data_IF_650796306995
#
_entry.id   IF_650796306995
#
_cell.length_a   1.000
_cell.length_b   1.000
_cell.length_c   1.000
_cell.angle_alpha   90.00
_cell.angle_beta   90.00
_cell.angle_gamma   90.00
#
_symmetry.space_group_name_H-M   'P 1'
#
loop_
_entity.id
_entity.type
_entity.pdbx_description
1 polymer ?
#
# COMPACT_ATOMS: atom_id res chain seq x y z
N UNK A 1 0.85 16.22 2.82
CA UNK A 1 -0.45 15.91 2.33
C UNK A 1 -0.05 14.46 2.11
N UNK A 2 -1.38 14.01 2.18
CA UNK A 2 -1.31 12.05 1.90
C UNK A 2 -1.58 12.15 0.43
N UNK A 3 -2.40 12.84 -0.55
CA UNK A 3 -1.95 12.97 -1.94
C UNK A 3 -0.58 12.83 -2.59
N UNK A 4 0.04 13.76 -1.95
CA UNK A 4 1.65 13.89 -2.55
C UNK A 4 2.37 12.45 -2.22
N UNK A 5 2.16 11.61 -0.94
CA UNK A 5 3.27 10.67 -0.55
C UNK A 5 3.18 9.29 -2.10
N UNK A 6 2.78 8.92 -2.67
CA UNK A 6 2.62 8.08 -3.96
C UNK A 6 3.26 8.83 -4.81
N UNK A 7 2.91 10.29 -5.33
CA UNK A 7 3.99 11.12 -6.05
C UNK A 7 4.99 11.43 -5.83
N UNK A 8 5.63 11.94 -4.47
CA UNK A 8 6.58 11.55 -3.98
C UNK A 8 7.60 10.11 -3.80
N UNK A 9 7.08 9.14 -3.61
CA UNK A 9 7.19 8.07 -3.99
C UNK A 9 8.18 7.32 -5.55
N UNK A 10 7.06 8.19 -6.36
CA UNK A 10 7.11 8.02 -8.15
C UNK A 10 8.85 8.70 -8.65
N UNK A 11 8.47 9.85 -7.54
CA UNK A 11 9.87 10.88 -8.15
C UNK A 11 11.25 10.80 -7.25
N UNK A 12 10.95 9.83 -5.93
CA UNK A 12 12.38 9.38 -5.66
C UNK A 12 12.43 8.06 -6.03
N UNK A 13 11.86 6.91 -6.55
CA UNK A 13 12.39 6.23 -7.57
C UNK A 13 12.86 6.63 -8.85
N UNK A 14 12.24 7.75 -9.36
CA UNK A 14 12.63 7.86 -10.67
C UNK A 14 12.53 6.57 -11.36
N UNK A 15 13.74 6.05 -12.47
CA UNK A 15 13.23 4.80 -13.62
C UNK A 15 13.91 3.63 -12.95
N UNK A 16 14.33 3.37 -11.49
CA UNK A 16 14.64 2.52 -10.81
C UNK A 16 13.66 1.40 -10.54
N UNK A 17 13.30 -0.11 -10.06
CA UNK A 17 12.48 -1.25 -10.05
C UNK A 17 12.28 -0.42 -8.52
N UNK A 18 11.27 -0.47 -7.99
CA UNK A 18 10.62 -0.15 -6.36
C UNK A 18 9.23 -0.72 -6.27
N UNK A 19 9.14 -0.62 -4.80
CA UNK A 19 7.58 -0.65 -4.35
C UNK A 19 7.64 0.94 -3.16
N UNK A 20 5.97 0.87 -3.21
CA UNK A 20 5.58 1.99 -2.16
C UNK A 20 5.01 1.23 -0.97
N UNK A 21 5.52 1.12 0.11
CA UNK A 21 4.83 0.62 1.38
C UNK A 21 4.16 1.85 1.98
N UNK A 22 2.98 2.02 2.68
CA UNK A 22 2.49 2.74 3.56
C UNK A 22 1.96 1.96 5.01
N UNK A 23 2.82 2.33 5.74
CA UNK A 23 2.62 1.45 7.07
C UNK A 23 1.88 1.90 8.06
N UNK A 24 0.90 1.28 8.76
CA UNK A 24 -0.45 1.66 9.64
C UNK A 24 -0.63 0.89 10.50
N UNK A 25 -1.30 1.70 11.57
CA UNK A 25 -2.08 1.16 12.93
C UNK A 25 -3.20 1.36 12.57
N UNK A 26 -4.36 0.20 12.11
CA UNK A 26 -5.79 0.49 12.09
C UNK A 26 -6.40 0.86 12.90
N UNK A 27 -7.63 1.89 13.41
CA UNK A 27 -8.67 1.33 14.49
C UNK A 27 -10.10 1.79 14.07
N UNK A 28 -10.30 0.64 14.71
CA UNK A 28 -11.90 0.45 14.87
C UNK A 28 -12.75 0.40 16.08
N UNK A 29 -13.08 1.76 16.68
CA UNK A 29 -13.61 2.17 18.30
C UNK A 29 -14.86 1.61 17.99
N UNK A 30 -15.09 1.36 17.72
CA UNK A 30 -17.13 0.70 17.71
C UNK A 30 -16.45 -1.08 17.63
N UNK A 31 -15.59 -1.75 17.21
CA UNK A 31 -15.52 -2.65 17.32
C UNK A 31 -13.66 -3.49 17.95
N UNK A 32 -13.49 -3.23 19.11
CA UNK A 32 -12.59 -3.49 19.65
C UNK A 32 -12.05 -4.67 19.80
N UNK A 33 -13.14 -5.38 19.80
CA UNK A 33 -12.56 -7.34 19.18
C UNK A 33 -11.57 -7.27 17.69
N UNK A 34 -12.22 -6.60 17.36
CA UNK A 34 -11.12 -6.33 15.66
C UNK A 34 -10.15 -6.47 16.07
N UNK A 35 -8.98 -6.89 15.68
CA UNK A 35 -7.56 -7.20 16.07
C UNK A 35 -6.89 -8.30 14.77
N UNK A 36 -5.40 -8.07 14.46
CA UNK A 36 -5.14 -9.06 13.39
C UNK A 36 -4.36 -7.93 12.99
N UNK A 37 -4.12 -8.74 11.27
CA UNK A 37 -3.14 -7.84 10.13
C UNK A 37 -3.98 -7.95 9.33
N UNK A 38 -4.11 -6.59 8.22
CA UNK A 38 -4.72 -6.86 6.85
C UNK A 38 -3.72 -5.83 6.30
N UNK A 39 -3.98 -5.89 4.54
CA UNK A 39 -2.92 -5.26 3.26
C UNK A 39 -3.94 -5.17 2.42
N UNK A 40 -3.76 -3.55 2.00
CA UNK A 40 -4.88 -2.86 0.84
C UNK A 40 -3.89 -3.03 -0.08
N UNK A 41 -4.22 -3.36 -1.40
CA UNK A 41 -4.01 -2.47 -2.80
C UNK A 41 -5.24 -1.32 -3.39
N UNK A 42 -4.31 -0.75 -3.80
CA UNK A 42 -5.40 0.12 -5.00
C UNK A 42 -5.94 -0.47 -5.74
N UNK A 43 -7.30 -0.38 -5.49
CA UNK A 43 -8.22 -1.04 -6.51
C UNK A 43 -9.81 -0.39 -6.00
N UNK A 44 -11.17 -0.53 -6.51
CA UNK A 44 -12.26 -0.23 -5.68
C UNK A 44 -12.72 -1.00 -4.76
N UNK A 45 -13.44 -0.53 -3.83
CA UNK A 45 -13.88 -1.57 -2.65
C UNK A 45 -15.12 -2.16 -2.90
N UNK A 46 -14.79 -3.47 -2.27
CA UNK A 46 -15.79 -4.58 -2.90
C UNK A 46 -17.07 -4.97 -1.42
N UNK A 47 -16.34 -4.36 -0.27
CA UNK A 47 -17.05 -4.85 1.05
C UNK A 47 -17.23 -3.33 1.65
N UNK A 48 -17.95 -3.21 2.62
CA UNK A 48 -18.52 -2.15 3.89
C UNK A 48 -17.43 -1.66 4.19
N UNK A 49 -16.78 -2.96 4.74
CA UNK A 49 -15.41 -2.96 5.88
C UNK A 49 -13.95 -2.18 5.20
N UNK A 50 -13.73 -2.73 3.62
CA UNK A 50 -12.57 -1.82 2.35
C UNK A 50 -13.46 -0.20 2.47
N UNK A 51 -14.95 0.10 2.65
CA UNK A 51 -15.28 1.34 1.97
C UNK A 51 -14.93 2.32 3.18
N UNK A 52 -15.09 1.71 4.79
CA UNK A 52 -15.09 2.31 5.60
C UNK A 52 -13.93 2.66 5.76
N UNK A 53 -12.72 1.92 5.64
CA UNK A 53 -11.08 2.08 5.94
C UNK A 53 -10.66 3.07 5.21
N UNK A 54 -11.32 3.08 3.97
CA UNK A 54 -10.82 4.25 2.71
C UNK A 54 -11.22 5.43 3.70
N UNK A 55 -12.73 5.53 3.69
CA UNK A 55 -13.16 6.76 4.51
C UNK A 55 -12.16 7.45 5.20
N UNK A 56 -11.86 6.53 6.65
CA UNK A 56 -10.91 6.76 7.42
C UNK A 56 -9.51 7.25 7.09
N UNK A 57 -9.15 6.47 5.85
CA UNK A 57 -7.52 6.77 5.67
C UNK A 57 -7.71 8.02 4.62
N UNK A 58 -8.36 8.43 4.21
CA UNK A 58 -8.40 9.58 3.03
C UNK A 58 -9.13 10.75 4.22
N UNK A 59 -9.55 10.81 5.23
CA UNK A 59 -10.42 11.93 6.53
C UNK A 59 -9.22 12.92 6.41
N UNK A 60 -7.81 12.72 6.68
CA UNK A 60 -7.15 13.99 6.87
C UNK A 60 -7.23 15.03 5.18
N UNK A 61 -7.15 14.48 4.65
CA UNK A 61 -7.62 14.96 3.21
C UNK A 61 -9.05 16.09 3.31
N UNK A 62 -9.85 15.87 3.70
CA UNK A 62 -10.96 16.59 4.06
C UNK A 62 -10.89 18.13 5.25
N UNK A 63 -9.11 17.87 5.36
CA UNK A 63 -8.92 19.05 6.29
C UNK A 63 -8.16 19.91 5.55
N UNK A 64 -7.15 19.41 4.53
CA UNK A 64 -6.06 19.59 3.70
C UNK A 64 -6.67 20.51 2.42
N UNK A 65 -7.54 20.66 2.22
CA UNK A 65 -7.86 20.65 0.48
C UNK A 65 -7.26 22.39 -0.11
N UNK A 66 -6.06 22.10 -0.68
CA UNK A 66 -6.32 23.52 -1.70
C UNK A 66 -7.09 23.26 -2.75
N UNK A 67 -6.99 24.05 -3.62
CA UNK A 67 -8.22 24.19 -4.81
C UNK A 67 -7.33 23.70 -5.64
N UNK A 68 -8.08 22.49 -5.76
CA UNK A 68 -6.81 21.88 -7.40
C UNK A 68 -7.47 21.90 -8.33
N UNK A 69 -6.91 22.97 -9.33
CA UNK A 69 -7.58 23.15 -10.82
C UNK A 69 -7.49 22.01 -11.15
N UNK A 70 -8.89 21.58 -11.29
CA UNK A 70 -9.63 20.41 -12.15
C UNK A 70 -9.72 20.63 -13.92
N UNK A 71 -8.62 21.49 -14.19
CA UNK A 71 -8.57 21.86 -15.59
C UNK A 71 -7.26 20.96 -15.69
N UNK A 72 -5.87 20.82 -15.38
CA UNK A 72 -4.73 20.31 -15.44
C UNK A 72 -4.76 18.73 -16.06
N UNK A 73 -5.88 17.78 -15.65
CA UNK A 73 -5.39 16.38 -16.08
C UNK A 73 -5.89 16.03 -16.71
N UNK A 74 -6.04 16.38 -18.03
CA UNK A 74 -6.65 16.12 -19.76
C UNK A 74 -6.03 15.12 -20.06
N UNK A 75 -7.32 13.91 -19.78
CA UNK A 75 -7.60 13.03 -20.50
C UNK A 75 -6.39 11.78 -20.98
N UNK A 76 -5.17 12.10 -21.69
CA UNK A 76 -4.50 10.86 -21.66
C UNK A 76 -3.28 10.57 -20.74
N UNK A 77 -3.04 11.63 -20.07
CA UNK A 77 -2.42 11.20 -18.68
C UNK A 77 -3.57 10.52 -17.51
N UNK A 78 -4.62 10.80 -17.84
CA UNK A 78 -5.66 9.85 -17.05
C UNK A 78 -5.80 8.05 -17.32
N UNK A 79 -5.56 7.85 -19.26
CA UNK A 79 -5.89 6.79 -19.30
C UNK A 79 -4.76 6.15 -19.10
N UNK A 80 -3.49 6.67 -19.23
CA UNK A 80 -2.23 6.61 -19.37
C UNK A 80 -2.09 5.98 -18.08
N UNK A 81 -2.31 6.65 -16.97
CA UNK A 81 -2.07 6.69 -15.65
C UNK A 81 -3.31 5.04 -15.02
N UNK A 82 -4.09 5.15 -15.46
CA UNK A 82 -5.52 4.06 -15.71
C UNK A 82 -4.95 2.68 -15.40
N UNK A 83 -4.17 2.72 -17.04
CA UNK A 83 -3.77 1.63 -17.31
C UNK A 83 -2.23 0.91 -16.08
N UNK A 84 -1.60 2.24 -16.06
CA UNK A 84 0.01 1.45 -15.18
C UNK A 84 -0.59 1.22 -13.78
N UNK A 85 -1.82 1.83 -13.72
CA UNK A 85 -2.35 1.74 -12.01
C UNK A 85 -3.02 -0.14 -12.47
N UNK A 86 -3.52 -0.22 -13.19
CA UNK A 86 -4.21 -1.69 -13.66
C UNK A 86 -3.21 -2.75 -13.81
N UNK A 87 -1.78 -2.79 -14.78
CA UNK A 87 -0.51 -3.32 -14.29
C UNK A 87 -0.07 -3.48 -13.29
N UNK A 88 -0.27 -2.55 -12.05
CA UNK A 88 0.50 -2.73 -10.79
C UNK A 88 -0.07 -3.06 -9.73
N UNK A 89 -1.75 -3.47 -10.16
CA UNK A 89 -2.64 -3.67 -9.31
C UNK A 89 -2.29 -5.34 -9.16
N UNK A 90 -2.61 -5.99 -10.41
CA UNK A 90 -1.79 -7.49 -9.99
C UNK A 90 -0.49 -7.66 -9.23
N UNK A 91 0.65 -6.61 -9.87
CA UNK A 91 1.31 -7.07 -8.69
C UNK A 91 1.66 -6.35 -7.65
N UNK A 92 0.71 -5.40 -6.75
CA UNK A 92 0.44 -5.12 -5.40
C UNK A 92 -0.37 -5.81 -5.02
N UNK A 93 -1.12 -6.84 -5.19
CA UNK A 93 -1.83 -7.84 -4.74
C UNK A 93 -1.10 -8.84 -4.40
N UNK A 94 -0.05 -9.27 -5.66
CA UNK A 94 0.86 -10.30 -5.06
C UNK A 94 1.86 -9.71 -4.01
N UNK A 95 2.39 -8.52 -3.97
CA UNK A 95 2.97 -7.90 -3.11
C UNK A 95 2.06 -8.24 -1.43
N UNK A 96 1.06 -7.43 -1.45
CA UNK A 96 -0.15 -7.95 -0.44
C UNK A 96 -0.22 -9.30 -0.09
N UNK A 97 -0.35 -10.46 -0.50
CA UNK A 97 0.00 -11.30 -0.04
C UNK A 97 1.32 -12.24 0.52
N UNK A 98 2.13 -11.34 -0.40
CA UNK A 98 3.90 -11.87 0.36
C UNK A 98 4.14 -11.48 1.88
N UNK A 99 3.26 -9.95 1.91
CA UNK A 99 3.02 -9.11 3.03
C UNK A 99 2.65 -9.64 4.25
N UNK A 100 1.45 -10.25 3.76
CA UNK A 100 0.38 -11.01 4.83
C UNK A 100 1.12 -12.57 5.09
N UNK A 101 1.48 -13.29 4.22
CA UNK A 101 2.32 -14.59 4.45
C UNK A 101 3.49 -14.47 5.48
N UNK A 102 4.30 -13.43 5.14
CA UNK A 102 5.44 -13.29 6.93
C UNK A 102 5.10 -13.09 7.67
N UNK A 103 4.14 -11.87 8.19
CA UNK A 103 3.69 -11.29 9.13
C UNK A 103 2.18 -12.36 9.76
N UNK A 104 1.92 -13.36 8.82
CA UNK A 104 1.53 -14.40 9.55
C UNK A 104 2.71 -15.62 11.03
N UNK A 105 4.06 -15.12 10.28
CA UNK A 105 4.84 -15.60 11.32
C UNK A 105 5.47 -15.37 12.27
N UNK A 106 4.79 -13.92 12.55
CA UNK A 106 5.40 -12.98 13.73
C UNK A 106 4.02 -12.25 14.41
N UNK A 107 3.23 -12.55 13.58
CA UNK A 107 2.06 -11.87 14.68
C UNK A 107 0.81 -12.81 15.02
N UNK A 108 0.52 -12.91 16.63
CA UNK A 108 -0.55 -13.88 17.05
C UNK A 108 -1.62 -13.63 17.30
N UNK A 109 -2.33 -12.59 16.17
CA UNK A 109 -3.60 -12.57 16.01
C UNK A 109 -3.54 -12.63 14.46
N UNK A 110 -5.21 -12.84 14.16
CA UNK A 110 -5.16 -13.33 13.55
C UNK A 110 -5.12 -13.01 11.50
N UNK A 111 -4.63 -13.76 10.41
CA UNK A 111 -4.33 -13.01 9.13
C UNK A 111 -5.81 -12.73 8.84
N UNK A 112 -5.73 -11.32 8.30
CA UNK A 112 -7.39 -10.67 8.45
C UNK A 112 -7.18 -10.84 6.03
N UNK A 113 -6.13 -11.32 5.89
CA UNK A 113 -6.05 -10.97 4.42
C UNK A 113 -5.58 -9.87 3.85
N UNK A 114 -5.15 -10.13 2.22
CA UNK A 114 -5.38 -9.16 1.65
C UNK A 114 -6.54 -8.43 1.42
N UNK A 115 -6.70 -7.09 0.72
CA UNK A 115 -8.25 -6.06 0.70
C UNK A 115 -7.91 -5.04 -0.35
N UNK A 116 -8.58 -4.39 -1.15
CA UNK A 116 -8.64 -3.28 -1.78
C UNK A 116 -9.51 -2.44 -1.72
N UNK A 117 -9.16 -0.83 -1.92
CA UNK A 117 -9.80 0.22 -1.60
C UNK A 117 -9.36 1.45 -2.19
N UNK A 118 -10.09 2.54 -2.09
CA UNK A 118 -9.46 3.17 -3.09
C UNK A 118 -8.78 4.52 -2.24
N UNK A 119 -7.50 4.26 -2.08
CA UNK A 119 -6.49 4.79 -1.09
C UNK A 119 -5.83 5.87 -1.58
N UNK A 120 -5.84 7.04 -0.96
CA UNK A 120 -5.16 8.51 -1.47
C UNK A 120 -3.71 8.08 -1.43
N UNK A 121 -3.50 7.44 -0.54
CA UNK A 121 -1.98 7.06 0.29
C UNK A 121 -1.58 6.60 -0.97
N UNK A 122 -1.77 5.64 -1.47
CA UNK A 122 -1.24 4.59 -2.69
C UNK A 122 -1.77 5.28 -4.22
N UNK A 123 -2.44 6.05 -4.36
CA UNK A 123 -2.68 6.97 -5.62
C UNK A 123 -1.65 7.70 -5.63
N UNK A 124 -1.40 8.00 -7.27
CA UNK A 124 -0.14 8.15 -7.77
C UNK A 124 1.59 7.53 -7.86
N UNK A 125 0.78 6.20 -6.88
CA UNK A 125 2.40 5.48 -6.72
C UNK A 125 2.33 4.42 -7.91
N UNK A 126 3.20 5.03 -9.25
CA UNK A 126 3.35 4.71 -10.30
C UNK A 126 4.70 3.20 -10.25
N UNK A 127 4.73 2.09 -9.28
CA UNK A 127 4.79 1.44 -9.12
C UNK A 127 4.21 0.08 -8.15
N UNK A 128 4.21 -1.05 -7.75
CA UNK A 128 3.51 -1.82 -6.48
C UNK A 128 3.83 -1.40 -5.69
N UNK A 129 2.56 -1.03 -4.54
CA UNK A 129 2.27 -0.26 -3.72
C UNK A 129 1.17 -0.36 -2.71
N UNK A 130 1.26 -0.85 -1.46
CA UNK A 130 0.72 -1.50 -0.68
C UNK A 130 0.26 -0.86 0.57
N UNK A 131 -0.87 -0.95 1.51
CA UNK A 131 -0.93 -0.56 2.93
C UNK A 131 -1.17 -1.27 3.18
N UNK A 132 -0.15 -1.58 4.93
CA UNK A 132 -0.38 -2.43 5.81
C UNK A 132 -0.40 -2.58 6.70
N UNK A 133 -1.83 -2.84 7.06
CA UNK A 133 -2.41 -2.39 8.80
C UNK A 133 -1.83 -3.80 9.48
N UNK A 134 -0.58 -3.30 10.47
CA UNK A 134 0.26 -4.51 11.42
C UNK A 134 -0.82 -4.63 12.50
N UNK A 135 -1.60 -3.88 12.95
CA UNK A 135 -2.53 -4.22 14.12
C UNK A 135 -3.70 -3.16 14.59
N UNK A 136 -4.47 -3.24 15.28
CA UNK A 136 -5.49 -2.46 15.62
C UNK A 136 -5.16 -1.70 16.90
N UNK A 137 -4.98 -0.23 16.53
CA UNK A 137 -4.76 0.39 18.35
C UNK A 137 -6.17 0.49 19.00
N UNK A 138 -7.30 -0.10 18.50
CA UNK A 138 -8.75 -0.42 19.26
C UNK A 138 -8.79 -1.22 20.09
N UNK A 139 -7.72 -2.44 19.76
CA UNK A 139 -7.95 -3.37 20.68
C UNK A 139 -6.41 -3.63 21.56
N UNK A 140 -6.92 -4.31 22.58
CA UNK A 140 -6.12 -4.12 23.79
C UNK A 140 -4.76 -4.85 23.43
N UNK A 141 -5.18 -6.03 22.96
CA UNK A 141 -4.37 -7.25 22.52
C UNK A 141 -3.17 -6.77 21.97
N UNK A 142 -3.40 -6.11 20.68
CA UNK A 142 -3.01 -5.79 19.30
C UNK A 142 -1.82 -4.22 19.93
N UNK A 143 -2.40 -3.67 20.37
CA UNK A 143 -2.06 -1.80 21.54
C UNK A 143 -0.96 -2.55 21.86
N UNK A 144 -0.72 -3.64 22.68
CA UNK A 144 0.04 -3.59 23.50
C UNK A 144 1.10 -4.81 23.09
N UNK A 145 0.99 -5.52 21.87
CA UNK A 145 1.59 -6.09 20.78
C UNK A 145 2.40 -4.78 20.23
N UNK A 146 1.75 -3.86 19.90
CA UNK A 146 2.11 -2.29 19.10
C UNK A 146 3.10 -1.42 19.88
N UNK A 147 3.47 -1.53 21.18
CA UNK A 147 4.34 -0.88 22.21
C UNK A 147 5.87 -1.56 22.15
N UNK A 148 5.47 -3.02 21.97
CA UNK A 148 6.99 -4.02 21.92
C UNK A 148 7.68 -3.97 20.73
N UNK A 149 8.98 -2.83 21.13
CA UNK A 149 10.20 -2.91 20.33
C UNK A 149 10.74 -4.40 19.66
N UNK A 150 10.07 -5.03 20.17
CA UNK A 150 10.89 -6.62 19.63
C UNK A 150 9.68 -7.05 18.42
N UNK A 151 8.38 -6.66 18.83
CA UNK A 151 7.62 -6.80 18.09
C UNK A 151 7.58 -5.91 16.20
N UNK A 152 7.89 -4.65 16.68
CA UNK A 152 8.67 -4.09 15.38
C UNK A 152 9.96 -4.36 14.77
N UNK A 153 10.47 -4.92 15.50
CA UNK A 153 11.93 -5.78 14.48
C UNK A 153 11.32 -6.78 14.01
N UNK A 154 10.40 -7.96 14.70
CA UNK A 154 10.13 -9.44 13.67
C UNK A 154 8.81 -8.63 12.57
N UNK A 155 8.44 -7.61 12.83
CA UNK A 155 7.57 -7.29 11.84
C UNK A 155 8.16 -6.90 10.87
N UNK A 156 9.02 -5.72 10.79
CA UNK A 156 10.08 -4.87 9.87
C UNK A 156 11.10 -6.32 9.35
N UNK A 157 11.52 -6.98 9.71
CA UNK A 157 12.29 -7.81 9.48
C UNK A 157 11.36 -8.73 8.09
N UNK A 158 9.98 -9.19 8.55
CA UNK A 158 8.91 -10.07 8.24
C UNK A 158 8.61 -9.40 6.54
N UNK A 159 8.30 -7.85 6.93
CA UNK A 159 7.72 -7.00 5.62
C UNK A 159 9.33 -6.88 5.02
N UNK A 160 10.33 -7.01 5.08
CA UNK A 160 11.36 -6.65 4.62
C UNK A 160 11.69 -8.33 3.80
N UNK A 161 11.50 -9.18 4.17
CA UNK A 161 11.48 -10.56 3.97
C UNK A 161 10.28 -10.96 2.62
N UNK A 162 9.68 -10.03 2.61
CA UNK A 162 8.03 -10.20 1.98
C UNK A 162 8.45 -9.26 0.54
N UNK A 163 9.49 -8.17 0.81
CA UNK A 163 9.87 -7.42 -0.66
C UNK A 163 11.05 -8.12 -1.04
N UNK A 164 12.05 -8.78 -0.58
CA UNK A 164 12.89 -9.49 -1.29
C UNK A 164 12.10 -10.64 -1.55
N UNK A 165 11.86 -10.96 -1.93
CA UNK A 165 10.62 -12.35 -2.37
C UNK A 165 9.85 -11.81 -3.30
N UNK A 166 9.36 -10.80 -3.08
CA UNK A 166 8.45 -10.18 -4.46
C UNK A 166 9.49 -10.05 -5.35
N UNK A 167 10.83 -9.27 -5.17
CA UNK A 167 11.33 -8.40 -6.02
C UNK A 167 12.26 -9.23 -6.88
N UNK A 168 12.14 -10.64 -6.45
CA UNK A 168 12.95 -11.89 -7.21
C UNK A 168 11.66 -12.36 -8.24
N UNK A 169 10.49 -11.93 -8.25
CA UNK A 169 9.32 -12.49 -9.33
C UNK A 169 8.94 -11.19 -9.78
N UNK A 170 9.11 -10.22 -9.05
CA UNK A 170 8.84 -8.62 -10.19
C UNK A 170 9.87 -8.50 -11.18
N UNK A 171 9.33 -8.48 -12.30
CA UNK A 171 10.33 -8.26 -13.84
C UNK A 171 10.86 -6.74 -13.49
N UNK A 172 11.77 -6.88 -14.37
CA UNK A 172 12.67 -5.45 -14.45
C UNK A 172 12.01 -5.19 -15.18
N UNK A 173 11.52 -3.64 -14.93
CA UNK A 173 10.72 -2.98 -15.94
C UNK A 173 11.70 -2.89 -17.37
N UNK A 174 10.32 -2.96 -18.35
CA UNK A 174 11.24 -2.87 -19.40
C UNK A 174 11.54 -1.45 -19.81
N UNK A 175 12.97 -0.90 -19.60
CA UNK A 175 13.01 0.16 -20.17
C UNK A 175 12.30 0.41 -21.50
N UNK A 176 11.57 1.02 -22.40
CA UNK A 176 11.63 1.37 -23.20
C UNK A 176 12.71 2.30 -24.11
N UNK A 177 13.08 1.52 -24.84
CA UNK A 177 14.20 2.47 -26.17
C UNK A 177 15.53 1.86 -25.69
N UNK A 178 16.47 1.42 -26.67
CA UNK A 178 17.56 1.89 -26.77
C UNK A 178 18.92 0.78 -26.98
N UNK A 179 18.53 -0.84 -27.26
CA UNK A 179 19.74 -1.64 -27.19
C UNK A 179 19.64 -1.92 -29.07
N UNK A 180 19.62 -0.46 -29.89
CA UNK A 180 20.50 -0.46 -31.29
C UNK A 180 22.26 0.32 -30.65
N UNK A 181 22.48 -0.70 -29.63
CA UNK A 181 23.94 -0.61 -30.42
C UNK A 181 25.20 -2.06 -29.82
N UNK A 182 25.97 -1.68 -30.95
CA UNK A 182 27.20 -2.49 -31.46
C UNK A 182 27.26 -3.75 -31.68
N UNK A 183 27.50 -4.09 -33.09
CA UNK A 183 27.96 -4.67 -34.17
C UNK A 183 28.89 -3.47 -34.88
#
# INVERSE_FOLDING_TARGET
>A
DVWARGLTATEWKGERPGVFLSIHANSFPARREARGFETYFLSDARTDDERRVSAIENAPLNISAPNIDEERLADMDFILRDLRNYEHAHWSESLATLVQNELAEVHPGPNRGVKQGPLAVLTNALMPSVLIEVGFLSNESDLQLLRQKDFHQSSGRAIAEAVIKFLRSYPPGSSGGGDERRR
#
